data_IF_705620547780
#
_entry.id   IF_705620547780
#
_cell.length_a   1.000
_cell.length_b   1.000
_cell.length_c   1.000
_cell.angle_alpha   90.00
_cell.angle_beta   90.00
_cell.angle_gamma   90.00
#
_symmetry.space_group_name_H-M   'P 1'
#
loop_
_entity.id
_entity.type
_entity.pdbx_description
1 polymer ?
#
# COMPACT_ATOMS: atom_id res chain seq x y z
N UNK A 1 17.65 -29.68 -50.51
CA UNK A 1 16.54 -29.19 -49.55
C UNK A 1 17.02 -29.21 -48.23
N UNK A 2 18.24 -29.79 -47.75
CA UNK A 2 18.82 -29.16 -46.43
C UNK A 2 18.98 -28.30 -45.59
N UNK A 3 19.61 -27.40 -46.39
CA UNK A 3 20.54 -25.61 -46.63
C UNK A 3 18.72 -25.09 -45.61
N UNK A 4 17.96 -24.95 -46.62
CA UNK A 4 16.89 -24.51 -46.25
C UNK A 4 16.51 -24.63 -44.53
N UNK A 5 16.35 -25.96 -43.87
CA UNK A 5 15.93 -26.30 -42.45
C UNK A 5 17.07 -25.40 -41.55
N UNK A 6 17.89 -25.44 -41.88
CA UNK A 6 19.37 -24.85 -41.07
C UNK A 6 18.73 -23.52 -41.20
N UNK A 7 18.98 -22.94 -42.21
CA UNK A 7 18.46 -21.46 -42.16
C UNK A 7 17.59 -21.12 -41.16
N UNK A 8 16.55 -21.84 -41.24
CA UNK A 8 15.29 -21.23 -40.49
C UNK A 8 15.42 -21.93 -38.95
N UNK A 9 16.25 -22.52 -38.54
CA UNK A 9 16.65 -23.05 -37.34
C UNK A 9 17.86 -21.84 -36.78
N UNK A 10 18.69 -21.41 -37.62
CA UNK A 10 19.47 -19.88 -37.11
C UNK A 10 18.43 -18.65 -37.17
N UNK A 11 17.24 -18.66 -37.67
CA UNK A 11 16.70 -17.61 -37.49
C UNK A 11 15.86 -17.48 -36.51
N UNK A 12 15.26 -19.23 -35.87
CA UNK A 12 14.78 -19.40 -34.62
C UNK A 12 15.68 -18.59 -33.76
N UNK A 13 16.90 -19.48 -34.03
CA UNK A 13 17.92 -19.43 -32.82
C UNK A 13 18.29 -17.77 -32.38
N UNK A 14 18.25 -17.06 -33.39
CA UNK A 14 18.59 -15.46 -33.39
C UNK A 14 17.33 -14.76 -32.88
N UNK A 15 15.84 -15.21 -32.96
CA UNK A 15 14.12 -14.83 -32.75
C UNK A 15 14.33 -15.11 -31.00
N UNK A 16 15.21 -15.95 -30.82
CA UNK A 16 14.87 -16.52 -29.61
C UNK A 16 15.85 -15.98 -28.65
N UNK A 17 17.00 -15.53 -29.10
CA UNK A 17 18.43 -14.64 -29.09
C UNK A 17 17.62 -13.55 -28.51
N UNK A 18 16.91 -12.74 -29.47
CA UNK A 18 16.28 -11.33 -29.31
C UNK A 18 15.48 -11.20 -28.05
N UNK A 19 14.69 -12.49 -28.34
CA UNK A 19 13.23 -12.20 -26.92
C UNK A 19 14.13 -12.69 -26.22
N UNK A 20 14.88 -13.58 -25.18
CA UNK A 20 15.96 -13.32 -24.24
C UNK A 20 16.62 -11.96 -24.03
N UNK A 21 17.50 -11.67 -24.76
CA UNK A 21 17.65 -10.09 -24.78
C UNK A 21 16.54 -8.90 -24.48
N UNK A 22 15.54 -8.96 -24.82
CA UNK A 22 14.60 -8.37 -24.77
C UNK A 22 14.17 -8.53 -23.49
N UNK A 23 13.85 -9.59 -22.41
CA UNK A 23 13.06 -10.23 -21.49
C UNK A 23 14.48 -9.67 -20.15
N UNK A 24 16.09 -9.69 -20.55
CA UNK A 24 16.69 -9.34 -19.61
C UNK A 24 16.84 -7.71 -19.73
N UNK A 25 16.31 -7.08 -20.34
CA UNK A 25 16.50 -5.50 -20.59
C UNK A 25 14.74 -4.85 -20.15
N UNK A 26 13.76 -5.83 -19.73
CA UNK A 26 12.23 -5.83 -18.96
C UNK A 26 12.70 -6.07 -17.62
N UNK A 27 13.32 -7.49 -17.40
CA UNK A 27 13.31 -7.18 -15.72
C UNK A 27 14.54 -6.47 -15.69
N UNK A 28 15.60 -5.93 -16.37
CA UNK A 28 16.20 -4.92 -15.57
C UNK A 28 15.45 -3.58 -15.26
N UNK A 29 14.72 -2.80 -16.74
CA UNK A 29 13.57 -1.46 -16.38
C UNK A 29 12.94 -1.97 -15.26
N UNK A 30 11.78 -3.18 -15.37
CA UNK A 30 11.51 -3.45 -13.89
C UNK A 30 11.92 -3.62 -12.28
N UNK A 31 13.37 -4.12 -12.57
CA UNK A 31 13.80 -4.03 -11.43
C UNK A 31 14.54 -2.52 -10.71
N UNK A 32 14.52 -1.41 -11.88
CA UNK A 32 15.17 -0.14 -11.77
C UNK A 32 13.79 0.78 -11.29
N UNK A 33 12.91 0.25 -12.14
CA UNK A 33 11.55 1.47 -11.99
C UNK A 33 10.91 0.99 -10.44
N UNK A 34 10.36 -0.48 -10.02
CA UNK A 34 10.37 -0.72 -9.24
C UNK A 34 11.20 -0.29 -7.43
N UNK A 35 12.20 -0.08 -8.12
CA UNK A 35 13.73 0.26 -6.89
C UNK A 35 13.26 1.52 -6.84
N UNK A 36 12.45 2.44 -7.59
CA UNK A 36 12.42 3.54 -7.19
C UNK A 36 11.41 3.94 -6.81
N UNK A 37 9.98 3.16 -6.96
CA UNK A 37 8.99 3.02 -6.42
C UNK A 37 9.06 2.29 -4.92
N UNK A 38 10.33 1.52 -4.79
CA UNK A 38 10.09 1.07 -3.55
C UNK A 38 9.99 1.81 -2.11
N UNK A 39 10.47 3.20 -2.05
CA UNK A 39 9.80 4.13 -0.80
C UNK A 39 8.36 4.59 -1.06
N UNK A 40 7.67 4.48 -1.60
CA UNK A 40 6.54 4.95 -1.97
C UNK A 40 5.48 3.50 -1.22
N UNK A 41 6.57 2.28 -1.64
CA UNK A 41 5.63 0.49 -1.85
C UNK A 41 5.69 0.17 -0.08
N UNK A 42 6.69 0.67 0.73
CA UNK A 42 6.86 -0.03 1.84
C UNK A 42 5.62 1.35 2.76
N UNK A 43 5.37 2.50 2.30
CA UNK A 43 3.96 3.01 2.83
C UNK A 43 2.85 2.26 2.39
N UNK A 44 2.12 1.80 1.05
CA UNK A 44 1.77 0.88 0.74
C UNK A 44 0.99 -0.52 1.66
N UNK A 45 2.42 -0.81 2.02
CA UNK A 45 1.96 -1.84 3.08
C UNK A 45 1.84 -1.80 4.36
N UNK A 46 2.23 -0.48 4.64
CA UNK A 46 1.37 -0.12 6.10
C UNK A 46 0.33 0.02 6.48
N UNK A 47 -0.19 0.39 5.19
CA UNK A 47 -1.97 0.77 5.13
C UNK A 47 -2.89 -0.31 4.90
N UNK A 48 -2.95 -1.22 4.22
CA UNK A 48 -3.42 -2.34 4.03
C UNK A 48 -3.61 -3.50 5.36
N UNK A 49 -3.14 -3.65 6.25
CA UNK A 49 -2.87 -4.42 7.11
C UNK A 49 -3.88 -4.57 8.08
N UNK A 50 -4.74 -2.88 8.33
CA UNK A 50 -5.73 -2.17 8.65
C UNK A 50 -6.86 -2.63 8.51
N UNK A 51 -7.10 -3.14 6.83
CA UNK A 51 -8.29 -3.38 6.58
C UNK A 51 -8.91 -4.74 7.08
N UNK A 52 -8.20 -5.36 8.07
CA UNK A 52 -8.49 -6.92 8.04
C UNK A 52 -8.77 -7.12 9.36
N UNK A 53 -8.18 -5.83 10.66
CA UNK A 53 -8.20 -5.63 11.89
C UNK A 53 -9.63 -5.52 12.02
N UNK A 54 -9.61 -7.04 13.24
CA UNK A 54 -11.18 -6.84 14.22
C UNK A 54 -12.06 -8.11 13.04
N UNK A 55 -11.83 -8.57 12.25
CA UNK A 55 -12.50 -9.31 12.15
C UNK A 55 -12.23 -10.72 12.64
N UNK A 56 -12.63 -11.98 12.32
CA UNK A 56 -12.59 -13.19 12.68
C UNK A 56 -10.87 -14.01 12.07
N UNK A 57 -10.23 -14.07 12.98
CA UNK A 57 -9.09 -15.11 11.76
C UNK A 57 -9.12 -15.37 10.87
N UNK A 58 -10.38 -16.41 10.76
CA UNK A 58 -11.15 -17.54 9.53
C UNK A 58 -11.13 -16.59 8.38
N UNK A 59 -11.23 -15.22 8.60
CA UNK A 59 -11.64 -14.22 7.23
C UNK A 59 -10.50 -13.47 7.49
N UNK A 60 -9.73 -13.53 7.84
CA UNK A 60 -8.66 -12.21 7.10
C UNK A 60 -7.98 -12.57 5.99
N UNK A 61 -7.49 -13.64 5.83
CA UNK A 61 -6.91 -14.23 4.49
C UNK A 61 -7.62 -14.19 3.18
N UNK A 62 -8.74 -14.80 3.62
CA UNK A 62 -9.76 -14.90 2.22
C UNK A 62 -9.78 -13.29 2.08
N UNK A 63 -10.36 -12.03 2.95
CA UNK A 63 -10.30 -10.38 2.95
C UNK A 63 -9.23 -9.88 2.38
N UNK A 64 -7.95 -10.13 2.68
CA UNK A 64 -6.57 -10.55 1.82
C UNK A 64 -6.45 -10.25 0.64
N UNK A 65 -6.97 -11.59 0.03
CA UNK A 65 -7.15 -12.11 -0.87
C UNK A 65 -7.91 -11.22 -2.23
N UNK A 66 -9.21 -11.00 -1.39
CA UNK A 66 -10.32 -10.05 -2.61
C UNK A 66 -9.35 -8.55 -2.54
N UNK A 67 -9.00 -8.25 -1.60
CA UNK A 67 -8.59 -6.94 -1.95
C UNK A 67 -7.49 -7.45 -3.09
N UNK A 68 -6.51 -7.78 -2.86
CA UNK A 68 -5.19 -8.53 -3.41
C UNK A 68 -5.58 -8.49 -5.48
N UNK A 69 -6.67 -9.59 -5.78
CA UNK A 69 -7.42 -9.62 -6.74
C UNK A 69 -8.08 -8.44 -7.49
N UNK A 70 -8.49 -7.28 -6.71
CA UNK A 70 -9.24 -6.37 -6.53
C UNK A 70 -8.47 -5.08 -6.73
N UNK A 71 -7.14 -5.05 -6.67
CA UNK A 71 -5.86 -4.29 -6.93
C UNK A 71 -5.42 -4.30 -8.04
N UNK A 72 -5.09 -6.04 -8.14
CA UNK A 72 -4.78 -6.33 -9.57
C UNK A 72 -5.36 -5.80 -10.70
N UNK A 73 -6.68 -6.32 -10.19
CA UNK A 73 -7.31 -6.06 -11.45
C UNK A 73 -7.06 -4.20 -11.66
N UNK A 74 -7.67 -3.77 -10.88
CA UNK A 74 -7.25 -2.02 -11.38
C UNK A 74 -6.04 -1.60 -11.51
N UNK A 75 -4.84 -1.99 -10.72
CA UNK A 75 -3.66 -1.97 -11.89
C UNK A 75 -3.61 -2.42 -12.69
N UNK A 76 -3.92 -3.34 -13.41
CA UNK A 76 -3.66 -3.95 -15.21
C UNK A 76 -4.69 -3.63 -15.72
N UNK A 77 -5.92 -3.59 -15.28
CA UNK A 77 -7.17 -3.19 -16.35
C UNK A 77 -7.15 -2.15 -16.65
N UNK A 78 -7.25 -1.01 -15.50
CA UNK A 78 -7.39 0.45 -15.57
C UNK A 78 -6.58 1.05 -15.58
N UNK A 79 -5.51 1.14 -14.42
CA UNK A 79 -4.29 2.63 -14.29
C UNK A 79 -3.26 2.00 -15.03
N UNK A 80 -2.71 0.76 -15.76
CA UNK A 80 -2.05 0.49 -16.76
C UNK A 80 -2.28 1.48 -17.89
N UNK A 81 -3.60 0.98 -18.57
CA UNK A 81 -4.08 1.72 -19.95
C UNK A 81 -4.53 3.14 -20.19
N UNK A 82 -4.93 3.13 -18.32
CA UNK A 82 -5.19 5.05 -18.51
C UNK A 82 -3.62 5.71 -18.34
N UNK A 83 -3.10 5.57 -17.85
CA UNK A 83 -1.42 5.86 -17.76
C UNK A 83 -0.75 5.88 -18.76
N UNK A 84 -0.83 5.02 -19.83
CA UNK A 84 -0.16 4.93 -20.97
C UNK A 84 -0.99 5.90 -21.92
N UNK A 85 -2.25 6.07 -21.60
CA UNK A 85 -3.02 6.98 -22.55
C UNK A 85 -2.69 8.21 -21.85
N UNK A 86 -2.49 8.58 -21.16
CA UNK A 86 -2.50 10.18 -20.10
C UNK A 86 -0.85 10.69 -20.69
N UNK A 87 -0.40 9.34 -20.83
CA UNK A 87 1.31 9.76 -20.83
C UNK A 87 1.40 10.32 -22.41
N UNK A 88 0.56 9.34 -23.63
CA UNK A 88 0.48 9.62 -24.93
C UNK A 88 -0.23 11.04 -24.91
N UNK A 89 -1.53 11.45 -24.74
CA UNK A 89 -2.61 12.64 -24.96
C UNK A 89 -2.36 13.52 -24.20
N UNK A 90 -2.03 13.56 -23.08
CA UNK A 90 -2.54 14.49 -22.01
C UNK A 90 -1.12 14.21 -20.67
N UNK A 91 0.19 14.13 -21.26
CA UNK A 91 0.75 14.28 -19.63
C UNK A 91 1.07 15.04 -18.75
N UNK A 92 0.47 16.19 -19.41
CA UNK A 92 0.29 17.35 -18.55
C UNK A 92 -0.57 16.99 -17.27
N UNK A 93 -1.96 16.19 -17.86
CA UNK A 93 -2.91 16.07 -16.72
C UNK A 93 -2.34 14.77 -15.53
N UNK A 94 -1.37 14.14 -15.56
CA UNK A 94 -0.75 12.78 -14.69
C UNK A 94 -0.79 13.30 -13.15
N UNK A 95 0.49 14.66 -13.20
CA UNK A 95 0.40 15.54 -12.38
C UNK A 95 -0.64 15.81 -11.55
N UNK A 96 -1.49 16.88 -12.06
CA UNK A 96 -2.69 17.14 -11.65
C UNK A 96 -4.02 16.50 -11.14
N UNK A 97 -3.82 15.35 -11.55
CA UNK A 97 -4.71 13.79 -11.39
C UNK A 97 -4.04 13.10 -10.08
N UNK A 98 -2.64 13.25 -9.95
CA UNK A 98 -2.32 12.68 -8.82
C UNK A 98 -2.29 13.59 -7.46
N UNK A 99 -1.98 14.93 -7.97
CA UNK A 99 -2.29 15.90 -6.93
C UNK A 99 -3.70 16.17 -5.75
N UNK A 100 -4.66 15.67 -6.86
CA UNK A 100 -6.08 15.34 -6.38
C UNK A 100 -6.21 14.17 -5.62
N UNK A 101 -5.35 13.20 -5.99
CA UNK A 101 -5.41 12.17 -5.11
C UNK A 101 -4.42 12.15 -3.82
N UNK A 102 -3.50 13.22 -3.95
CA UNK A 102 -2.70 13.37 -2.80
C UNK A 102 -3.43 13.97 -2.21
N UNK A 103 -4.58 15.19 -2.78
CA UNK A 103 -5.20 15.49 -1.29
C UNK A 103 -6.25 15.23 -0.93
N UNK A 104 -6.70 14.11 -1.39
CA UNK A 104 -7.63 12.56 -0.86
C UNK A 104 -7.08 12.23 0.30
N UNK A 105 -5.99 11.66 0.00
CA UNK A 105 -5.44 10.95 0.91
C UNK A 105 -4.72 11.79 2.32
N UNK A 106 -4.26 13.22 2.18
CA UNK A 106 -4.47 13.92 3.16
C UNK A 106 -5.67 13.89 4.16
N UNK A 107 -7.03 14.96 3.46
CA UNK A 107 -7.86 14.66 3.98
C UNK A 107 -8.37 13.64 4.50
N UNK A 108 -8.40 11.93 3.99
CA UNK A 108 -8.96 10.86 4.84
C UNK A 108 -7.85 10.62 6.21
N UNK A 109 -6.23 10.81 5.84
CA UNK A 109 -5.37 10.99 6.54
C UNK A 109 -5.63 11.87 8.00
N UNK A 110 -6.06 13.04 7.62
CA UNK A 110 -6.31 14.02 8.74
C UNK A 110 -7.54 13.90 9.48
N UNK A 111 -8.66 13.56 8.67
CA UNK A 111 -9.60 12.67 9.73
C UNK A 111 -9.63 11.30 10.39
N UNK A 112 -8.58 10.86 10.19
CA UNK A 112 -8.39 9.78 11.35
C UNK A 112 -7.76 10.31 12.55
N UNK A 113 -7.19 11.12 12.05
CA UNK A 113 -5.88 11.47 13.10
C UNK A 113 -6.80 12.76 14.06
N UNK A 114 -8.00 13.20 13.79
CA UNK A 114 -8.28 14.09 14.32
C UNK A 114 -9.16 13.04 15.27
N UNK A 115 -10.29 11.88 14.97
CA UNK A 115 -10.61 11.01 15.72
C UNK A 115 -9.51 10.47 16.58
N UNK A 116 -8.16 10.22 16.50
CA UNK A 116 -7.80 9.41 17.39
C UNK A 116 -7.37 10.97 18.51
N UNK A 117 -7.23 11.58 17.93
CA UNK A 117 -7.06 13.13 19.21
C UNK A 117 -8.11 13.93 20.01
N UNK A 118 -9.86 13.45 19.12
CA UNK A 118 -10.70 14.03 19.58
C UNK A 118 -11.62 12.63 19.80
N UNK A 119 -11.71 11.95 19.94
CA UNK A 119 -12.50 10.66 20.22
C UNK A 119 -14.07 10.94 20.45
N UNK A 120 -14.34 12.24 21.09
CA UNK A 120 -15.76 12.65 21.48
C UNK A 120 -16.13 13.39 20.92
N UNK A 121 -16.15 13.60 19.67
CA UNK A 121 -16.55 14.73 18.46
C UNK A 121 -17.36 14.19 17.41
N UNK A 122 -17.03 12.48 17.49
CA UNK A 122 -17.15 11.23 16.31
C UNK A 122 -19.27 10.98 16.84
N UNK A 123 -18.80 11.43 17.93
CA UNK A 123 -20.59 11.24 18.39
C UNK A 123 -21.77 12.88 18.13
N UNK A 124 -21.18 14.03 17.48
CA UNK A 124 -21.63 14.78 17.17
C UNK A 124 -21.93 15.01 15.44
N UNK A 125 -21.33 14.07 14.62
CA UNK A 125 -21.72 13.99 13.37
C UNK A 125 -22.92 13.32 13.00
N UNK A 126 -23.50 13.92 12.18
CA UNK A 126 -24.98 13.52 12.10
C UNK A 126 -24.57 11.86 11.28
N UNK A 127 -25.00 10.76 11.71
CA UNK A 127 -25.06 9.27 10.72
C UNK A 127 -24.89 9.35 9.42
N UNK A 128 -23.67 9.51 9.00
CA UNK A 128 -23.46 9.27 7.65
C UNK A 128 -23.98 7.60 7.28
N UNK A 129 -25.03 7.18 7.26
CA UNK A 129 -25.64 5.78 7.34
C UNK A 129 -25.31 4.94 8.01
N UNK A 130 -26.63 5.20 9.17
CA UNK A 130 -26.65 3.41 9.80
C UNK A 130 -25.75 2.35 9.37
N UNK A 131 -25.13 2.61 10.73
CA UNK A 131 -23.82 1.02 11.18
C UNK A 131 -24.53 -0.16 10.29
N UNK A 132 -24.12 -0.86 8.88
CA UNK A 132 -24.75 -2.07 8.47
C UNK A 132 -24.88 -3.02 10.00
N UNK A 133 -26.08 -3.17 9.88
CA UNK A 133 -26.51 -4.50 11.27
C UNK A 133 -26.01 -5.40 10.57
N UNK A 134 -25.82 -5.45 9.26
CA UNK A 134 -25.24 -6.76 8.62
C UNK A 134 -23.36 -7.18 8.44
N UNK A 135 -22.79 -7.66 9.14
CA UNK A 135 -21.63 -8.17 9.24
C UNK A 135 -20.79 -8.50 8.01
N UNK A 136 -21.42 -8.65 6.81
CA UNK A 136 -21.27 -8.32 5.72
C UNK A 136 -21.22 -7.59 4.67
N UNK A 137 -22.03 -6.83 4.95
CA UNK A 137 -22.07 -5.46 4.20
C UNK A 137 -20.74 -4.45 5.17
N UNK A 138 -20.69 -4.78 6.13
CA UNK A 138 -19.20 -4.09 6.57
C UNK A 138 -18.37 -4.55 5.98
N UNK A 139 -17.98 -5.92 6.01
CA UNK A 139 -16.80 -6.81 5.61
C UNK A 139 -16.80 -6.01 3.79
N UNK A 140 -17.67 -6.04 3.03
CA UNK A 140 -17.68 -5.16 1.65
C UNK A 140 -17.17 -3.77 1.47
N UNK A 141 -17.66 -3.35 2.46
CA UNK A 141 -17.72 -1.67 2.70
C UNK A 141 -15.81 -1.87 2.84
N UNK A 142 -15.40 -2.29 3.85
CA UNK A 142 -14.02 -2.27 3.73
C UNK A 142 -12.99 -2.90 2.74
N UNK A 143 -13.56 -3.48 2.04
CA UNK A 143 -12.39 -4.13 0.94
C UNK A 143 -12.61 -3.35 -0.06
N UNK A 144 -13.80 -2.69 -0.39
CA UNK A 144 -14.21 -1.93 -0.89
C UNK A 144 -13.43 -0.34 -1.02
N UNK A 145 -13.39 -0.28 0.60
CA UNK A 145 -12.13 0.86 0.73
C UNK A 145 -10.96 0.51 0.82
N UNK A 146 -10.75 -0.70 0.83
CA UNK A 146 -9.26 -0.84 0.87
C UNK A 146 -8.79 -0.83 -0.62
N UNK A 147 -9.75 -1.59 -1.88
CA UNK A 147 -9.15 -1.34 -3.32
C UNK A 147 -9.36 0.69 -3.37
N UNK A 148 -10.22 0.95 -2.64
CA UNK A 148 -10.47 2.41 -3.36
C UNK A 148 -9.01 3.21 -3.04
N UNK A 149 -7.94 2.75 -1.96
CA UNK A 149 -7.06 3.46 -0.95
C UNK A 149 -6.01 3.16 -1.96
N UNK A 150 -5.84 2.08 -2.16
CA UNK A 150 -4.99 1.30 -3.21
C UNK A 150 -4.78 1.34 -4.45
N UNK A 151 -6.00 1.93 -5.22
CA UNK A 151 -6.10 2.44 -6.53
C UNK A 151 -5.31 3.65 -6.47
N UNK A 152 -5.53 4.60 -5.42
CA UNK A 152 -4.80 6.00 -5.58
C UNK A 152 -3.25 5.87 -5.29
N UNK A 153 -2.74 5.01 -4.64
CA UNK A 153 -1.48 4.94 -3.79
C UNK A 153 -0.79 3.65 -5.37
N UNK A 154 -1.56 3.12 -5.85
CA UNK A 154 -1.07 2.26 -7.15
C UNK A 154 -0.87 3.20 -8.56
N UNK A 155 -2.42 4.58 -8.24
CA UNK A 155 -1.79 5.41 -9.71
C UNK A 155 -0.22 6.33 -9.48
N UNK A 156 0.01 6.69 -8.32
CA UNK A 156 1.01 7.34 -7.77
C UNK A 156 2.53 6.32 -8.28
N UNK A 157 2.42 5.11 -7.81
CA UNK A 157 3.52 4.22 -7.96
C UNK A 157 3.60 3.88 -9.35
N UNK A 158 2.56 3.79 -10.22
CA UNK A 158 2.36 3.93 -11.63
C UNK A 158 3.27 5.12 -12.25
N UNK A 159 2.66 5.91 -12.10
CA UNK A 159 3.25 7.63 -12.34
C UNK A 159 4.33 7.51 -12.05
N UNK A 160 5.23 7.64 -11.22
CA UNK A 160 6.51 7.16 -10.77
C UNK A 160 7.43 6.41 -11.66
N UNK A 161 6.74 5.22 -11.94
CA UNK A 161 7.41 4.33 -12.56
C UNK A 161 7.38 4.69 -14.23
N UNK A 162 6.34 5.06 -14.71
CA UNK A 162 6.56 5.48 -15.90
C UNK A 162 7.20 6.99 -16.57
N UNK A 163 7.19 7.63 -15.44
CA UNK A 163 8.20 8.67 -15.76
C UNK A 163 9.69 8.57 -14.97
N UNK A 164 10.08 7.55 -14.60
CA UNK A 164 11.38 7.04 -14.73
C UNK A 164 11.93 6.61 -15.72
N UNK A 165 10.92 6.03 -16.65
CA UNK A 165 11.50 5.12 -17.24
C UNK A 165 11.93 6.08 -19.22
N UNK A 166 12.75 5.79 -19.66
CA UNK A 166 13.36 6.37 -20.84
C UNK A 166 11.99 6.18 -21.77
N UNK A 167 12.31 7.43 -22.57
CA UNK A 167 11.17 7.46 -24.29
C UNK A 167 11.36 5.79 -24.99
N UNK A 168 10.95 4.13 -24.35
CA UNK A 168 11.16 3.30 -24.91
C UNK A 168 9.63 2.97 -26.18
N UNK A 169 9.70 2.11 -26.25
CA UNK A 169 8.97 0.85 -27.28
C UNK A 169 7.68 0.90 -26.35
N UNK A 170 6.39 1.48 -26.41
CA UNK A 170 5.23 1.39 -25.99
C UNK A 170 4.53 0.15 -25.27
N UNK A 171 5.62 -0.77 -25.75
CA UNK A 171 5.49 -2.58 -25.08
C UNK A 171 6.22 -2.89 -24.80
N UNK A 172 7.34 -2.36 -24.13
CA UNK A 172 8.55 -2.00 -23.34
C UNK A 172 7.98 -1.53 -22.03
N UNK A 173 7.53 -0.17 -22.09
CA UNK A 173 6.55 0.48 -21.39
C UNK A 173 5.47 -0.36 -20.65
N UNK A 174 4.17 -1.22 -21.07
CA UNK A 174 3.30 -1.94 -21.06
C UNK A 174 4.01 -2.94 -19.91
N UNK A 175 5.14 -3.43 -20.56
CA UNK A 175 5.66 -5.01 -19.89
C UNK A 175 6.27 -4.59 -18.22
N UNK A 176 6.88 -3.25 -18.70
CA UNK A 176 7.24 -2.81 -17.19
C UNK A 176 6.50 -2.81 -16.58
N UNK A 177 5.43 -1.29 -16.28
CA UNK A 177 4.76 -1.40 -15.94
C UNK A 177 3.32 -2.77 -15.18
N UNK A 178 3.19 -3.41 -16.32
CA UNK A 178 2.46 -4.46 -15.61
C UNK A 178 3.43 -5.06 -14.57
N UNK A 179 4.57 -5.63 -15.05
CA UNK A 179 5.59 -6.00 -14.12
C UNK A 179 5.59 -5.36 -12.91
N UNK A 180 5.80 -4.17 -12.57
CA UNK A 180 6.09 -3.33 -11.85
C UNK A 180 4.80 -3.65 -10.46
N UNK A 181 3.93 -3.28 -11.10
CA UNK A 181 2.03 -3.84 -11.08
C UNK A 181 1.73 -4.77 -10.07
N UNK A 182 2.23 -5.98 -10.86
CA UNK A 182 2.25 -7.50 -10.64
C UNK A 182 2.73 -8.09 -9.42
N UNK A 183 4.57 -7.27 -9.27
CA UNK A 183 6.05 -7.65 -8.51
C UNK A 183 4.94 -6.81 -6.82
N UNK A 184 4.64 -5.54 -7.21
CA UNK A 184 4.45 -4.79 -5.81
C UNK A 184 3.08 -5.18 -5.18
N UNK A 185 2.31 -5.70 -6.13
CA UNK A 185 0.38 -6.72 -5.69
C UNK A 185 1.55 -7.81 -4.83
N UNK A 186 2.11 -8.66 -4.97
CA UNK A 186 2.59 -10.04 -4.87
C UNK A 186 3.57 -9.63 -3.51
N UNK A 187 4.08 -8.66 -3.71
CA UNK A 187 4.86 -8.56 -2.28
C UNK A 187 4.37 -7.79 -0.91
N UNK A 188 3.50 -6.70 -1.64
CA UNK A 188 3.20 -6.01 -0.75
C UNK A 188 1.69 -6.91 0.48
N UNK A 189 0.87 -7.81 -0.74
CA UNK A 189 -0.14 -8.48 0.13
C UNK A 189 0.52 -9.90 0.83
N UNK A 190 1.96 -10.44 -0.09
CA UNK A 190 2.48 -11.33 0.26
C UNK A 190 2.79 -10.97 1.86
N UNK A 191 2.87 -10.24 2.30
CA UNK A 191 3.66 -9.46 3.21
C UNK A 191 2.15 -9.55 4.76
N UNK A 192 1.22 -8.66 4.37
CA UNK A 192 0.00 -8.79 4.86
C UNK A 192 -0.51 -10.31 5.25
N UNK A 193 -0.40 -11.26 4.04
CA UNK A 193 -1.01 -12.52 4.09
C UNK A 193 -0.01 -13.11 5.08
N UNK A 194 1.41 -13.09 5.38
CA UNK A 194 2.24 -13.46 6.21
C UNK A 194 2.23 -12.72 7.87
N UNK A 195 1.78 -11.56 7.88
CA UNK A 195 1.64 -11.09 9.05
C UNK A 195 -0.11 -11.77 9.55
N UNK A 196 -0.99 -11.79 8.77
CA UNK A 196 -2.10 -12.39 9.54
C UNK A 196 -1.32 -13.74 9.74
N UNK A 197 -0.68 -14.71 8.76
CA UNK A 197 -0.94 -16.39 9.14
C UNK A 197 0.42 -16.34 10.42
N UNK A 198 0.89 -15.15 10.97
CA UNK A 198 1.65 -15.36 11.78
C UNK A 198 1.00 -15.35 13.76
N UNK A 199 -0.60 -14.88 13.29
CA UNK A 199 -1.30 -15.20 14.43
C UNK A 199 -1.98 -16.22 14.27
N UNK A 200 -2.53 -17.28 13.21
CA UNK A 200 -2.96 -18.69 13.25
C UNK A 200 -1.54 -19.73 13.93
N UNK A 201 -0.54 -19.29 13.13
CA UNK A 201 0.88 -19.73 13.88
C UNK A 201 1.36 -19.55 15.18
N UNK A 202 1.06 -18.82 15.81
CA UNK A 202 0.96 -18.25 17.19
C UNK A 202 -0.17 -19.19 17.92
N UNK A 203 -1.53 -19.26 17.77
CA UNK A 203 -2.34 -20.42 18.15
C UNK A 203 -1.72 -22.07 17.96
N UNK A 204 -1.65 -22.04 16.82
CA UNK A 204 -0.97 -23.27 16.38
C UNK A 204 -0.23 -23.75 17.85
N UNK A 205 0.62 -22.44 18.07
CA UNK A 205 2.32 -23.01 19.09
C UNK A 205 1.53 -22.90 20.41
N UNK A 206 0.98 -22.41 21.09
CA UNK A 206 0.66 -22.21 21.96
C UNK A 206 -0.52 -23.22 22.69
N UNK A 207 -1.19 -23.95 21.64
CA UNK A 207 -1.53 -25.46 22.10
C UNK A 207 -1.17 -26.41 21.55
N UNK A 208 0.43 -26.53 20.74
CA UNK A 208 1.31 -27.75 20.28
C UNK A 208 1.51 -28.05 22.05
N UNK A 209 1.16 -29.85 21.94
CA UNK A 209 1.93 -30.53 22.87
C UNK A 209 3.22 -31.59 22.52
N UNK A 210 3.06 -31.79 20.81
CA UNK A 210 3.91 -32.40 20.32
C UNK A 210 5.03 -31.30 19.84
N UNK A 211 5.81 -30.27 19.66
CA UNK A 211 6.56 -29.48 19.09
C UNK A 211 7.40 -30.05 18.32
N UNK A 212 8.42 -31.03 18.71
CA UNK A 212 9.11 -31.55 18.14
C UNK A 212 9.00 -32.32 17.04
N UNK A 213 7.45 -33.13 17.08
CA UNK A 213 6.94 -34.39 15.90
C UNK A 213 6.59 -32.83 15.15
N UNK A 214 5.81 -31.84 15.54
CA UNK A 214 5.29 -30.90 14.10
C UNK A 214 6.23 -30.16 13.56
N UNK A 215 7.83 -29.80 14.41
CA UNK A 215 8.73 -29.43 13.00
C UNK A 215 8.98 -30.23 12.82
N UNK A 216 9.67 -31.83 12.57
CA UNK A 216 9.91 -32.86 12.01
C UNK A 216 8.85 -33.29 10.96
N UNK A 217 7.63 -33.10 11.05
CA UNK A 217 6.35 -33.21 9.66
C UNK A 217 5.73 -34.82 10.06
N UNK A 218 6.12 -35.23 11.62
CA UNK A 218 5.32 -36.70 11.72
C UNK A 218 4.27 -36.55 12.72
N UNK A 219 3.54 -35.33 12.27
CA UNK A 219 2.18 -35.17 12.21
C UNK A 219 1.10 -36.43 12.69
N UNK A 220 1.15 -37.40 12.22
CA UNK A 220 0.43 -38.81 12.30
C UNK A 220 0.91 -39.88 13.19
N UNK A 221 2.01 -39.98 14.22
CA UNK A 221 2.24 -40.97 15.23
C UNK A 221 1.60 -40.76 16.30
N UNK A 222 0.16 -41.62 16.60
CA UNK A 222 0.05 -41.89 17.77
C UNK A 222 1.05 -42.29 19.07
N UNK A 223 0.92 -41.37 19.67
CA UNK A 223 1.87 -41.88 20.76
C UNK A 223 2.48 -40.50 21.96
N UNK A 224 3.07 -41.17 23.03
CA UNK A 224 3.02 -40.04 24.22
C UNK A 224 4.12 -38.86 23.91
N UNK A 225 3.99 -37.92 24.37
CA UNK A 225 4.88 -36.79 24.25
C UNK A 225 6.69 -37.29 24.25
N UNK A 226 7.17 -36.99 23.28
CA UNK A 226 8.68 -37.32 23.65
C UNK A 226 9.62 -36.71 24.42
N UNK A 227 10.57 -36.98 25.79
CA UNK A 227 11.34 -36.16 25.84
C UNK A 227 11.92 -34.74 25.33
N UNK A 228 12.15 -34.74 23.96
CA UNK A 228 12.01 -33.40 23.49
C UNK A 228 10.94 -32.38 23.26
N UNK A 229 10.42 -33.23 23.17
CA UNK A 229 8.69 -32.39 23.00
C UNK A 229 8.63 -31.86 24.93
N UNK A 230 8.66 -32.77 25.58
CA UNK A 230 8.45 -31.80 27.15
C UNK A 230 9.44 -30.51 27.19
N UNK A 231 10.76 -30.98 26.52
CA UNK A 231 11.95 -29.87 26.98
C UNK A 231 11.26 -28.43 26.29
N UNK A 232 10.77 -28.75 24.85
CA UNK A 232 10.69 -27.66 23.78
C UNK A 232 9.25 -27.08 24.21
N UNK A 233 8.25 -27.59 24.43
CA UNK A 233 7.36 -27.27 25.09
C UNK A 233 6.89 -26.07 25.54
N UNK A 234 7.63 -25.34 27.30
CA UNK A 234 7.18 -24.14 27.61
C UNK A 234 7.64 -23.13 26.70
N UNK A 235 8.88 -23.42 25.92
CA UNK A 235 9.36 -22.38 25.44
C UNK A 235 8.51 -22.17 24.04
N UNK A 236 8.00 -22.65 23.24
CA UNK A 236 6.81 -22.90 22.17
C UNK A 236 5.67 -22.53 22.55
N UNK A 237 5.16 -22.81 23.69
CA UNK A 237 3.59 -22.17 24.24
C UNK A 237 4.18 -20.91 24.79
N UNK A 238 5.62 -20.60 25.23
CA UNK A 238 5.30 -19.04 25.57
C UNK A 238 5.70 -17.93 24.75
N UNK A 239 6.51 -18.41 23.51
CA UNK A 239 6.06 -18.14 22.15
C UNK A 239 5.11 -17.88 21.53
N UNK A 240 4.07 -18.55 21.32
CA UNK A 240 2.78 -19.06 21.28
C UNK A 240 1.88 -17.97 21.52
N UNK A 241 1.98 -18.06 22.94
CA UNK A 241 1.38 -16.72 23.72
C UNK A 241 1.76 -15.20 23.63
N UNK A 242 2.98 -15.08 23.38
CA UNK A 242 3.81 -14.27 22.74
C UNK A 242 2.97 -13.36 21.72
N UNK A 243 3.23 -13.95 20.51
CA UNK A 243 2.64 -14.01 19.30
C UNK A 243 1.30 -13.70 19.01
N UNK A 244 0.13 -14.23 19.79
CA UNK A 244 -1.16 -13.66 20.01
C UNK A 244 -1.94 -12.96 20.94
N UNK A 245 -0.60 -12.40 21.73
CA UNK A 245 -1.26 -11.27 23.07
C UNK A 245 -0.20 -10.15 22.31
N UNK A 246 0.78 -10.26 21.65
CA UNK A 246 1.13 -9.19 20.48
C UNK A 246 0.90 -8.99 19.48
N UNK A 247 -0.23 -9.90 18.82
CA UNK A 247 -0.99 -9.65 17.41
C UNK A 247 -1.88 -8.34 17.63
N UNK A 248 -3.05 -8.03 18.82
CA UNK A 248 -3.60 -6.52 19.16
C UNK A 248 -2.96 -5.33 19.35
N UNK A 249 -1.63 -5.30 19.79
CA UNK A 249 -0.81 -4.35 19.65
C UNK A 249 -0.33 -4.27 18.29
N UNK A 250 0.67 -4.81 17.90
CA UNK A 250 1.11 -4.80 16.23
C UNK A 250 0.35 -4.13 15.21
N UNK A 251 -1.21 -5.04 15.48
CA UNK A 251 -2.07 -4.20 14.56
C UNK A 251 -2.72 -2.97 14.60
N UNK A 252 -2.55 -2.63 15.84
CA UNK A 252 -2.75 -1.24 16.26
C UNK A 252 -1.45 -0.38 15.86
N UNK A 253 -0.69 -0.79 16.11
CA UNK A 253 0.56 -0.15 15.88
C UNK A 253 1.18 -0.02 13.94
N UNK A 254 0.56 -0.56 13.42
CA UNK A 254 0.12 -0.48 11.88
C UNK A 254 -0.81 0.46 11.68
N UNK A 255 -1.75 0.55 11.95
CA UNK A 255 -3.05 0.99 12.62
C UNK A 255 -2.40 2.84 13.17
N UNK A 256 -1.78 3.25 13.29
CA UNK A 256 -1.25 4.36 13.30
C UNK A 256 -0.57 4.25 12.41
N UNK A 257 1.01 3.40 11.71
CA UNK A 257 1.68 3.88 10.75
C UNK A 257 1.11 4.20 9.24
N UNK A 258 -0.08 3.04 8.90
CA UNK A 258 -1.02 3.45 7.22
C UNK A 258 -1.53 5.37 7.32
N UNK A 259 -1.72 5.60 8.27
CA UNK A 259 -2.61 6.88 9.11
C UNK A 259 -1.36 7.92 8.90
N UNK A 260 -0.27 7.86 8.83
CA UNK A 260 0.95 8.79 9.01
C UNK A 260 1.66 8.68 7.43
N UNK A 261 1.42 7.43 6.64
CA UNK A 261 1.47 7.04 5.48
C UNK A 261 0.61 8.06 4.56
N UNK A 262 -0.54 7.96 4.70
CA UNK A 262 -1.37 8.42 4.29
C UNK A 262 -1.30 10.19 3.70
N UNK A 263 -1.21 10.66 5.04
CA UNK A 263 -0.84 11.96 5.29
C UNK A 263 0.50 12.57 4.67
N UNK A 264 1.46 11.61 5.19
CA UNK A 264 2.58 11.78 4.28
C UNK A 264 2.91 11.54 2.83
N UNK A 265 2.49 10.43 2.00
CA UNK A 265 2.51 10.38 0.96
C UNK A 265 1.32 11.30 0.40
N UNK A 266 0.51 11.60 0.58
CA UNK A 266 -0.20 12.82 0.31
C UNK A 266 0.31 13.79 -0.14
N UNK A 267 0.64 14.11 1.41
CA UNK A 267 1.75 16.11 1.51
C UNK A 267 2.70 16.10 0.29
N UNK A 268 3.48 14.85 0.31
CA UNK A 268 4.56 14.51 -0.80
C UNK A 268 3.72 14.54 -2.17
N UNK A 269 3.19 13.65 -2.58
CA UNK A 269 2.65 13.77 -3.67
C UNK A 269 2.50 15.55 -4.35
N UNK A 270 1.81 16.06 -3.31
CA UNK A 270 1.37 17.24 -3.47
C UNK A 270 2.56 18.32 -3.64
N UNK A 271 3.37 18.02 -2.76
CA UNK A 271 5.13 19.02 -2.66
C UNK A 271 5.49 18.88 -4.28
N UNK A 272 5.48 17.46 -4.49
CA UNK A 272 6.19 17.18 -6.35
C UNK A 272 5.20 17.92 -7.15
N UNK A 273 3.75 17.85 -6.78
CA UNK A 273 3.00 18.62 -8.01
C UNK A 273 3.32 20.21 -8.05
N UNK A 274 3.75 20.22 -6.44
CA UNK A 274 4.43 21.87 -6.35
C UNK A 274 4.93 22.30 -7.44
N UNK A 275 6.24 21.80 -6.99
CA UNK A 275 7.61 21.86 -7.63
C UNK A 275 7.46 21.78 -9.72
N UNK A 276 6.71 20.62 -9.83
CA UNK A 276 6.81 20.67 -11.37
C UNK A 276 5.86 22.12 -11.98
N UNK A 277 4.56 22.45 -11.01
CA UNK A 277 4.35 24.14 -11.75
C UNK A 277 4.89 24.41 -11.46
N UNK A 278 6.15 24.82 -10.87
CA UNK A 278 7.16 26.11 -10.62
C UNK A 278 7.54 26.67 -9.57
N UNK A 279 6.43 26.06 -8.69
CA UNK A 279 6.49 26.67 -6.94
C UNK A 279 7.31 25.56 -5.96
N UNK A 280 8.66 25.57 -6.49
CA UNK A 280 9.48 23.92 -5.87
C UNK A 280 10.45 24.87 -4.55
N UNK A 281 9.46 26.04 -4.08
CA UNK A 281 10.39 26.63 -3.03
C UNK A 281 10.80 25.72 -1.69
N UNK A 282 9.15 25.29 -1.25
CA UNK A 282 8.75 24.43 -0.91
C UNK A 282 9.67 22.92 -0.57
N UNK A 283 9.84 22.22 -1.27
CA UNK A 283 10.45 21.12 -2.43
C UNK A 283 12.05 20.94 -1.95
N UNK A 284 12.35 22.23 -2.45
CA UNK A 284 14.20 22.85 -1.99
C UNK A 284 14.69 23.21 -1.12
N UNK A 285 13.24 23.96 0.10
CA UNK A 285 13.37 23.76 1.43
C UNK A 285 13.44 22.36 2.58
N UNK A 286 12.93 21.69 2.25
CA UNK A 286 13.11 20.32 2.47
C UNK A 286 13.80 19.38 2.08
N UNK A 287 14.46 19.69 1.00
CA UNK A 287 15.04 18.61 0.88
C UNK A 287 17.14 19.53 1.15
N UNK A 288 16.54 20.46 1.38
CA UNK A 288 17.84 21.26 1.88
C UNK A 288 17.98 21.30 3.42
N UNK A 289 16.80 21.27 3.71
CA UNK A 289 16.56 20.53 5.31
C UNK A 289 17.36 19.00 6.06
N UNK A 290 16.92 18.34 4.88
CA UNK A 290 17.04 16.67 4.87
C UNK A 290 18.65 16.07 4.62
N UNK A 291 18.94 16.97 3.27
CA UNK A 291 20.49 16.82 3.21
C UNK A 291 21.20 17.41 4.59
N UNK A 292 20.77 18.59 4.86
CA UNK A 292 21.94 18.69 6.26
C UNK A 292 21.45 18.02 7.24
N UNK A 293 20.62 17.51 7.30
CA UNK A 293 20.38 16.04 8.52
C UNK A 293 20.96 14.95 8.63
N UNK A 294 20.99 14.69 6.73
CA UNK A 294 21.86 13.85 6.54
C UNK A 294 23.30 14.22 7.06
N UNK A 295 24.31 15.03 6.74
CA UNK A 295 25.66 15.52 6.95
C UNK A 295 25.84 15.26 8.21
N UNK A 296 24.96 15.85 9.29
CA UNK A 296 25.02 15.73 10.44
C UNK A 296 25.63 14.31 11.19
N UNK A 297 25.11 13.27 10.64
CA UNK A 297 25.37 12.08 11.09
C UNK A 297 25.85 11.22 9.81
N UNK A 298 27.28 11.12 9.23
CA UNK A 298 27.14 10.59 8.11
C UNK A 298 26.55 9.21 7.97
N UNK A 299 26.76 7.98 9.11
CA UNK A 299 26.32 7.10 9.38
C UNK A 299 25.13 6.39 9.27
N UNK A 300 24.16 7.01 9.45
CA UNK A 300 22.82 7.37 9.52
C UNK A 300 22.17 8.18 8.34
N UNK A 301 23.08 9.05 7.48
CA UNK A 301 22.75 9.56 6.47
C UNK A 301 20.94 9.55 5.57
N UNK A 302 21.20 8.69 5.26
CA UNK A 302 20.22 8.20 4.20
C UNK A 302 18.65 7.85 4.87
N UNK A 303 19.09 7.56 5.96
CA UNK A 303 17.47 7.01 6.89
C UNK A 303 17.32 8.45 7.89
N UNK A 304 17.93 9.84 8.20
CA UNK A 304 17.96 10.96 8.41
C UNK A 304 17.19 11.95 7.07
N UNK A 305 18.12 11.39 5.93
CA UNK A 305 17.17 12.47 4.67
C UNK A 305 15.79 12.14 4.83
N UNK A 306 15.32 10.32 4.94
CA UNK A 306 14.48 10.10 4.44
C UNK A 306 13.81 10.46 5.58
N UNK A 307 13.56 9.98 7.07
CA UNK A 307 13.13 10.62 8.04
C UNK A 307 12.72 12.27 8.24
N UNK A 308 13.22 13.44 7.65
CA UNK A 308 13.34 14.91 7.93
C UNK A 308 12.03 15.45 6.11
N UNK A 309 12.83 14.49 5.14
CA UNK A 309 11.88 14.03 4.05
C UNK A 309 10.15 13.99 4.47
N UNK A 310 9.61 12.89 4.87
CA UNK A 310 8.70 12.09 5.76
C UNK A 310 7.94 13.13 6.50
N UNK A 311 8.73 13.35 7.40
CA UNK A 311 8.10 14.07 8.63
C UNK A 311 7.73 15.70 7.78
N UNK A 312 8.97 16.62 7.42
CA UNK A 312 8.16 17.74 6.38
C UNK A 312 6.61 17.60 5.73
N UNK A 313 7.09 16.34 4.88
CA UNK A 313 5.84 16.09 3.67
C UNK A 313 4.48 15.69 4.49
N UNK A 314 4.55 14.45 5.63
CA UNK A 314 3.47 14.65 6.41
C UNK A 314 3.20 15.83 7.24
N UNK A 315 3.68 17.03 7.42
CA UNK A 315 3.24 18.29 8.64
C UNK A 315 2.48 18.91 7.28
N UNK A 316 3.11 18.94 5.93
CA UNK A 316 2.21 19.83 4.93
C UNK A 316 0.96 18.57 4.46
N UNK A 317 1.09 17.48 4.45
CA UNK A 317 -0.30 16.94 4.49
C UNK A 317 -1.04 17.12 5.18
N UNK A 318 -0.61 16.95 6.74
CA UNK A 318 -1.89 17.49 7.89
C UNK A 318 -2.21 18.83 7.77
N UNK A 319 -1.54 20.07 7.54
CA UNK A 319 -2.06 21.42 7.24
C UNK A 319 -3.22 21.27 5.70
N UNK A 320 -2.49 20.57 4.60
CA UNK A 320 -3.40 19.96 3.64
C UNK A 320 -5.00 19.63 3.69
N UNK A 321 -4.99 18.68 4.59
CA UNK A 321 -5.79 17.61 5.00
C UNK A 321 -6.53 18.44 5.73
N UNK A 322 -5.96 19.08 7.05
CA UNK A 322 -7.08 19.71 7.73
C UNK A 322 -7.64 21.02 6.98
N UNK A 323 -6.94 21.81 6.19
CA UNK A 323 -7.34 22.71 5.81
C UNK A 323 -8.95 22.05 5.04
N UNK A 324 -8.57 20.97 4.38
CA UNK A 324 -9.87 20.12 3.31
C UNK A 324 -11.16 19.63 4.15
N UNK A 325 -10.51 19.45 5.07
CA UNK A 325 -11.94 18.93 5.78
C UNK A 325 -12.86 20.42 6.46
N UNK A 326 -12.09 21.36 6.96
CA UNK A 326 -13.10 22.21 7.16
C UNK A 326 -13.69 22.52 5.86
N UNK A 327 -13.54 22.93 4.75
CA UNK A 327 -13.71 23.62 3.72
C UNK A 327 -15.21 22.64 3.12
N UNK A 328 -14.34 20.79 2.97
CA UNK A 328 -15.48 20.07 3.36
C UNK A 328 -16.67 19.89 3.80
N UNK A 329 -16.56 20.06 5.13
CA UNK A 329 -17.49 20.22 6.27
C UNK A 329 -18.50 21.40 6.49
N UNK A 330 -17.66 22.54 6.35
CA UNK A 330 -18.33 23.71 6.15
C UNK A 330 -18.84 24.46 4.81
N UNK A 331 -18.69 23.91 3.69
CA UNK A 331 -18.68 24.86 3.07
C UNK A 331 -19.70 23.67 1.95
N UNK A 332 -19.18 22.51 1.63
CA UNK A 332 -19.36 21.92 0.57
C UNK A 332 -20.64 20.68 0.54
N UNK A 333 -20.43 19.70 1.74
CA UNK A 333 -21.81 19.57 2.61
C UNK A 333 -22.99 20.13 2.26
N UNK A 334 -22.91 21.08 3.48
CA UNK A 334 -23.95 22.12 3.02
C UNK A 334 -24.48 22.15 1.96
N UNK A 335 -23.73 23.14 0.73
CA UNK A 335 -23.81 23.00 0.14
C UNK A 335 -24.51 22.16 -1.07
N UNK A 336 -23.80 21.11 -0.94
CA UNK A 336 -24.45 20.07 -1.83
C UNK A 336 -25.58 19.61 -1.09
N UNK A 337 -26.11 19.38 0.32
CA UNK A 337 -27.21 19.12 0.84
C UNK A 337 -28.28 20.09 0.47
N UNK A 338 -28.26 21.00 0.26
CA UNK A 338 -28.84 22.10 -0.22
C UNK A 338 -29.44 21.95 -1.57
N UNK A 339 -28.64 21.61 -2.39
CA UNK A 339 -29.09 21.50 -3.88
C UNK A 339 -29.98 20.07 -4.19
N UNK A 340 -29.56 18.82 -3.68
CA UNK A 340 -29.92 18.09 -3.30
C UNK A 340 -31.89 17.49 -2.41
N UNK A 341 -31.78 18.58 -1.85
CA UNK A 341 -33.21 18.57 -1.32
C UNK A 341 -33.46 17.50 0.10
N UNK A 342 -32.44 17.65 0.23
CA UNK A 342 -31.81 16.58 1.26
C UNK A 342 -31.74 17.57 2.54
N UNK A 343 -33.23 18.24 2.89
CA UNK A 343 -33.20 19.44 4.61
C UNK A 343 -32.34 18.44 5.47
N UNK A 344 -30.78 19.19 5.88
CA UNK A 344 -30.20 18.30 7.35
C UNK A 344 -31.38 19.04 8.02
N UNK A 345 -31.80 17.61 8.84
CA UNK A 345 -32.81 17.45 9.75
C UNK A 345 -31.52 18.11 11.16
N UNK A 346 -31.26 19.58 10.84
CA UNK A 346 -31.06 19.90 12.50
C UNK A 346 -32.29 19.97 13.34
N UNK A 347 -32.39 19.96 14.17
CA UNK A 347 -32.64 20.30 15.51
C UNK A 347 -32.81 19.35 16.98
N UNK A 348 -32.75 19.52 17.94
CA UNK A 348 -32.03 20.95 18.35
C UNK A 348 -30.76 20.34 19.63
#
# INVERSE_FOLDING_TARGET
>A
MSVGLIALLDDIAALAKVAAASLDDIAGQAAKAGAKAAGVVIDDAAVTPRYVVGFAASRELPIVRRIAVGSLKNKLLILLPAALALSLFAPWAVTPLLMLGGGFLCYEGAEKVLEMVWPHAAEMAPDAGAAPADPKLLEEERVRGAIKTDFILSAEIMAITLGTMPDSAFWIQCVVLAAVGVGITVAVYGVVALIVKADDAGISLAVNEAPARSLLGLRGATGTPSGADRALRPVTQAIGRGLVSGMPGFLKLLGLVGTAAMVWVGGGIIIHGLEEFGHGSLGHALHGAAHASALAVPAIGGALEWLVTAAGSGLFGLVVGGALVVVLHRAVFPAVARIRGVEARHTP
#
